data_IF_379586744828
#
_entry.id   IF_379586744828
#
_cell.length_a   1.000
_cell.length_b   1.000
_cell.length_c   1.000
_cell.angle_alpha   90.00
_cell.angle_beta   90.00
_cell.angle_gamma   90.00
#
_symmetry.space_group_name_H-M   'P 1'
#
loop_
_entity.id
_entity.type
_entity.pdbx_description
1 polymer ?
#
# COMPACT_ATOMS: atom_id res chain seq x y z
N UNK A 1 -1.45 -28.42 -27.95
CA UNK A 1 -0.87 -27.37 -28.66
C UNK A 1 -1.81 -26.05 -28.60
N UNK A 2 -3.14 -25.93 -28.99
CA UNK A 2 -4.01 -25.13 -29.18
C UNK A 2 -3.93 -24.26 -27.55
N UNK A 3 -4.51 -25.13 -26.21
CA UNK A 3 -4.53 -24.45 -25.64
C UNK A 3 -3.67 -23.99 -24.38
N UNK A 4 -2.23 -24.20 -24.45
CA UNK A 4 -1.13 -23.95 -24.36
C UNK A 4 -0.94 -22.16 -25.00
N UNK A 5 -1.27 -22.14 -26.15
CA UNK A 5 -1.02 -20.57 -27.15
C UNK A 5 -1.75 -19.75 -25.86
N UNK A 6 -3.57 -20.14 -25.88
CA UNK A 6 -4.34 -19.60 -24.96
C UNK A 6 -3.54 -18.55 -23.93
N UNK A 7 -3.32 -19.98 -23.07
CA UNK A 7 -3.09 -19.71 -21.65
C UNK A 7 -1.94 -18.60 -21.61
N UNK A 8 -0.70 -18.66 -22.52
CA UNK A 8 0.10 -17.63 -23.07
C UNK A 8 -0.41 -16.35 -23.30
N UNK A 9 -1.21 -16.14 -24.25
CA UNK A 9 -1.60 -14.96 -24.58
C UNK A 9 -2.85 -14.11 -23.66
N UNK A 10 -3.32 -15.08 -22.76
CA UNK A 10 -4.06 -14.04 -21.38
C UNK A 10 -3.05 -13.73 -20.46
N UNK A 11 -2.15 -14.49 -19.97
CA UNK A 11 -1.20 -13.89 -18.97
C UNK A 11 -0.34 -12.94 -19.49
N UNK A 12 0.08 -12.60 -20.63
CA UNK A 12 0.60 -11.37 -21.08
C UNK A 12 -0.15 -10.06 -21.47
N UNK A 13 -1.24 -10.52 -21.45
CA UNK A 13 -2.51 -9.65 -21.44
C UNK A 13 -2.60 -8.97 -20.06
N UNK A 14 -2.41 -9.72 -19.35
CA UNK A 14 -2.63 -9.31 -17.87
C UNK A 14 -1.42 -8.53 -16.86
N UNK A 15 -0.60 -9.03 -17.61
CA UNK A 15 0.94 -8.61 -17.28
C UNK A 15 1.23 -6.93 -17.55
N UNK A 16 0.53 -6.90 -19.16
CA UNK A 16 0.99 -5.77 -19.99
C UNK A 16 -0.36 -4.48 -19.02
N UNK A 17 -1.38 -4.76 -18.55
CA UNK A 17 -2.53 -4.22 -17.81
C UNK A 17 -1.99 -3.82 -16.48
N UNK A 18 -1.19 -5.02 -15.62
CA UNK A 18 -0.89 -4.82 -14.80
C UNK A 18 -0.14 -3.26 -14.71
N UNK A 19 1.45 -3.28 -15.83
CA UNK A 19 2.09 -3.03 -16.00
C UNK A 19 1.42 -1.19 -15.83
N UNK A 20 0.55 -1.48 -17.02
CA UNK A 20 -0.34 0.28 -16.73
C UNK A 20 -0.69 0.64 -16.33
N UNK A 21 -1.54 0.10 -15.02
CA UNK A 21 -2.27 0.19 -13.42
C UNK A 21 -0.82 1.42 -12.90
N UNK A 22 0.14 -0.25 -12.56
CA UNK A 22 1.27 0.74 -11.75
C UNK A 22 1.89 2.09 -12.61
N UNK A 23 2.06 2.04 -13.54
CA UNK A 23 2.66 3.17 -14.63
C UNK A 23 1.67 4.72 -14.26
N UNK A 24 0.23 4.24 -13.79
CA UNK A 24 -0.79 5.52 -13.96
C UNK A 24 -0.29 5.73 -12.39
N UNK A 25 -0.55 5.03 -11.75
CA UNK A 25 -0.18 5.20 -10.40
C UNK A 25 1.06 5.86 -9.83
N UNK A 26 2.40 5.36 -10.26
CA UNK A 26 3.36 6.70 -10.53
C UNK A 26 3.36 7.65 -11.10
N UNK A 27 2.40 7.96 -12.24
CA UNK A 27 2.15 9.47 -13.15
C UNK A 27 1.03 10.01 -12.24
N UNK A 28 0.44 10.16 -11.80
CA UNK A 28 -0.15 10.83 -11.20
C UNK A 28 -0.10 11.30 -9.41
N UNK A 29 0.31 9.82 -8.35
CA UNK A 29 0.78 10.12 -7.30
C UNK A 29 2.11 10.67 -7.19
N UNK A 30 3.07 10.48 -7.83
CA UNK A 30 4.51 11.04 -8.58
C UNK A 30 4.64 12.59 -8.64
N UNK A 31 3.37 12.73 -9.85
CA UNK A 31 3.01 14.44 -10.15
C UNK A 31 2.76 14.88 -9.27
N UNK A 32 1.66 14.70 -8.27
CA UNK A 32 1.40 15.41 -6.92
C UNK A 32 2.98 15.36 -6.22
N UNK A 33 2.87 14.35 -5.63
CA UNK A 33 4.33 14.34 -4.91
C UNK A 33 5.53 15.37 -5.46
N UNK A 34 5.92 15.28 -6.79
CA UNK A 34 6.87 15.86 -7.17
C UNK A 34 6.72 17.22 -7.05
N UNK A 35 5.09 17.60 -7.36
CA UNK A 35 4.53 19.06 -7.32
C UNK A 35 4.92 19.47 -5.66
N UNK A 36 4.11 18.73 -4.50
CA UNK A 36 4.49 18.95 -3.22
C UNK A 36 6.05 19.17 -2.44
N UNK A 37 7.10 18.29 -3.45
CA UNK A 37 8.73 18.91 -2.92
C UNK A 37 9.01 20.04 -3.21
N UNK A 38 8.27 20.45 -4.78
CA UNK A 38 9.18 21.52 -5.44
C UNK A 38 8.17 23.18 -4.69
N UNK A 39 7.13 22.93 -4.34
CA UNK A 39 6.10 23.96 -3.76
C UNK A 39 6.48 23.95 -1.72
N UNK A 40 6.91 22.99 -1.15
CA UNK A 40 7.07 22.86 0.38
C UNK A 40 8.67 23.33 0.46
N UNK A 41 9.22 24.68 1.50
CA UNK A 41 9.93 25.09 1.94
C UNK A 41 11.41 23.96 2.51
N UNK A 42 10.00 23.23 3.42
CA UNK A 42 11.00 21.88 4.08
C UNK A 42 9.75 20.60 3.89
N UNK A 43 10.10 20.01 2.78
CA UNK A 43 9.71 18.89 2.93
C UNK A 43 10.44 17.31 3.11
N UNK A 44 11.71 17.51 2.91
CA UNK A 44 12.31 16.07 3.77
C UNK A 44 12.15 16.47 5.11
N UNK A 45 12.04 17.79 6.12
CA UNK A 45 11.37 17.81 7.21
C UNK A 45 10.58 17.11 7.71
N UNK A 46 9.32 17.79 7.13
CA UNK A 46 8.37 17.28 7.73
C UNK A 46 7.91 15.65 7.27
N UNK A 47 9.03 15.29 7.17
CA UNK A 47 8.53 13.85 6.78
C UNK A 47 9.39 13.17 7.91
N UNK A 48 10.50 13.16 8.68
CA UNK A 48 10.44 12.70 9.60
C UNK A 48 12.11 12.11 9.64
N UNK A 49 12.61 11.74 8.62
CA UNK A 49 13.71 11.01 8.01
C UNK A 49 14.78 11.26 9.39
N UNK A 50 15.07 13.17 9.34
CA UNK A 50 16.41 13.10 10.32
C UNK A 50 16.34 12.94 11.80
N UNK A 51 14.63 12.83 11.89
CA UNK A 51 14.42 11.96 13.41
C UNK A 51 14.31 10.52 13.51
N UNK A 52 14.08 9.73 12.62
CA UNK A 52 14.19 8.63 12.62
C UNK A 52 15.01 7.84 13.10
N UNK A 53 16.51 8.09 14.17
CA UNK A 53 17.29 7.41 15.05
C UNK A 53 16.43 7.89 16.24
N UNK A 54 15.58 8.90 16.70
CA UNK A 54 14.66 8.63 18.15
C UNK A 54 13.82 7.74 18.36
N UNK A 55 13.77 7.46 17.22
CA UNK A 55 11.99 6.38 17.29
C UNK A 55 12.58 5.06 17.98
N UNK A 56 11.86 4.95 18.75
CA UNK A 56 11.76 3.76 20.25
C UNK A 56 11.64 2.48 19.23
N UNK A 57 12.46 1.36 20.09
CA UNK A 57 12.44 0.21 19.41
C UNK A 57 11.36 -0.37 19.88
N UNK A 58 9.96 -0.09 20.35
CA UNK A 58 8.63 -0.54 19.94
C UNK A 58 7.95 -0.46 19.28
N UNK A 59 8.47 0.71 18.45
CA UNK A 59 7.74 1.39 17.50
C UNK A 59 8.10 0.69 16.37
N UNK A 60 9.58 0.69 16.00
CA UNK A 60 10.22 -0.37 15.31
C UNK A 60 9.57 -1.93 15.62
N UNK A 61 9.58 -2.66 16.48
CA UNK A 61 8.55 -3.73 16.83
C UNK A 61 7.34 -3.84 16.15
N UNK A 62 6.41 -2.34 16.49
CA UNK A 62 4.98 -2.64 15.62
C UNK A 62 4.56 -2.46 14.54
N UNK A 63 6.11 -1.57 14.02
CA UNK A 63 5.86 -1.71 12.55
C UNK A 63 6.87 -2.97 11.52
N UNK A 64 7.37 -3.95 12.65
CA UNK A 64 7.55 -5.13 11.85
C UNK A 64 6.51 -6.02 12.02
N UNK A 65 5.56 -6.12 13.05
CA UNK A 65 4.32 -7.15 13.68
C UNK A 65 3.34 -6.88 12.20
N UNK A 66 3.19 -5.14 11.75
CA UNK A 66 2.38 -4.54 10.99
C UNK A 66 2.97 -5.51 9.64
N UNK A 67 3.83 -5.07 9.52
CA UNK A 67 4.60 -5.65 7.92
C UNK A 67 4.28 -7.17 7.99
N UNK A 68 4.97 -7.86 8.47
CA UNK A 68 4.63 -9.46 8.83
C UNK A 68 3.20 -10.27 8.59
N UNK A 69 2.46 -9.23 9.28
CA UNK A 69 1.50 -10.00 9.72
C UNK A 69 0.46 -9.63 8.25
N UNK A 70 0.41 -8.41 7.61
CA UNK A 70 -0.16 -8.00 6.44
C UNK A 70 0.68 -8.95 4.96
N UNK A 71 2.08 -8.72 5.48
CA UNK A 71 2.54 -9.91 4.19
C UNK A 71 2.57 -10.99 4.35
N UNK A 72 2.19 -11.55 5.52
CA UNK A 72 2.06 -12.99 5.76
C UNK A 72 0.36 -13.52 5.13
N UNK A 73 -0.51 -12.85 5.55
CA UNK A 73 -1.84 -12.85 5.21
C UNK A 73 -2.31 -12.47 3.72
N UNK A 74 -1.35 -11.56 2.77
CA UNK A 74 -1.26 -11.26 1.51
C UNK A 74 -0.54 -12.60 0.61
N UNK A 75 0.09 -13.38 1.82
CA UNK A 75 0.72 -14.34 0.54
C UNK A 75 0.23 -15.80 0.13
N UNK A 76 -1.32 -15.71 0.84
CA UNK A 76 -2.70 -16.42 0.54
C UNK A 76 -2.91 -16.33 -1.12
N UNK A 77 -2.74 -15.12 -1.44
CA UNK A 77 -2.83 -15.02 -2.49
C UNK A 77 -1.78 -15.31 -3.75
N UNK A 78 -2.14 -16.43 -4.52
CA UNK A 78 -1.02 -17.24 -5.41
C UNK A 78 -0.32 -16.20 -6.02
N UNK A 79 -0.63 -15.51 -6.75
CA UNK A 79 0.19 -14.14 -7.55
C UNK A 79 0.72 -13.70 -6.71
N UNK A 80 0.26 -13.53 -5.18
CA UNK A 80 1.64 -12.11 -4.59
C UNK A 80 2.41 -13.23 -4.07
N UNK A 81 2.89 -14.69 -3.78
CA UNK A 81 3.24 -15.63 -3.45
C UNK A 81 4.45 -15.73 -4.38
N UNK A 82 3.85 -16.18 -5.77
CA UNK A 82 4.52 -16.20 -7.00
C UNK A 82 5.65 -15.11 -7.33
N UNK A 83 4.92 -13.52 -7.25
CA UNK A 83 5.94 -12.30 -7.46
C UNK A 83 6.45 -11.52 -6.37
N UNK A 84 6.53 -12.06 -5.08
CA UNK A 84 7.01 -11.70 -3.92
C UNK A 84 8.55 -10.99 -4.24
N UNK A 85 9.49 -12.56 -4.54
CA UNK A 85 10.81 -12.24 -4.72
C UNK A 85 11.21 -12.73 -5.94
N UNK A 86 10.33 -12.21 -7.29
CA UNK A 86 11.08 -13.11 -8.37
C UNK A 86 10.75 -11.57 -9.25
N UNK A 87 12.23 -11.48 -9.38
CA UNK A 87 12.90 -9.90 -9.92
C UNK A 87 12.88 -9.71 -10.97
N UNK A 88 11.93 -8.93 -11.66
CA UNK A 88 11.85 -8.80 -13.40
C UNK A 88 11.17 -7.25 -13.56
N UNK A 89 11.45 -6.64 -14.52
CA UNK A 89 10.70 -5.39 -15.05
C UNK A 89 9.71 -4.88 -14.63
N UNK A 90 8.64 -5.85 -14.67
CA UNK A 90 6.87 -5.97 -13.52
C UNK A 90 7.55 -5.88 -12.14
N UNK A 91 7.83 -6.43 -11.35
CA UNK A 91 8.89 -6.30 -9.96
C UNK A 91 9.17 -4.79 -10.00
N UNK A 92 10.25 -4.49 -10.53
CA UNK A 92 11.02 -2.94 -10.12
C UNK A 92 10.51 -2.40 -10.54
N UNK A 93 9.73 -1.71 -11.71
CA UNK A 93 8.41 -0.95 -11.95
C UNK A 93 7.24 -0.64 -10.51
N UNK A 94 6.47 -2.26 -10.36
CA UNK A 94 6.58 -2.31 -8.66
C UNK A 94 6.66 -1.54 -7.40
N UNK A 95 8.37 -2.08 -7.00
CA UNK A 95 9.21 -1.41 -6.19
C UNK A 95 9.18 0.27 -6.64
N UNK A 96 9.05 0.92 -7.51
CA UNK A 96 8.84 2.19 -7.71
C UNK A 96 7.79 3.24 -7.32
N UNK A 97 6.40 2.19 -7.89
CA UNK A 97 5.49 2.12 -7.20
C UNK A 97 4.90 2.24 -5.94
N UNK A 98 6.22 1.07 -5.13
CA UNK A 98 5.63 1.11 -3.65
C UNK A 98 6.50 2.10 -2.84
N UNK A 99 7.29 2.41 -3.51
CA UNK A 99 8.17 3.85 -3.16
C UNK A 99 7.22 5.04 -3.22
N UNK A 100 6.60 5.52 -4.38
CA UNK A 100 5.95 6.64 -5.12
C UNK A 100 4.17 6.35 -3.82
N UNK A 101 3.64 5.50 -3.96
CA UNK A 101 2.67 5.29 -3.35
C UNK A 101 2.78 5.73 -1.70
N UNK A 102 3.55 5.31 -1.09
CA UNK A 102 4.35 4.70 0.33
C UNK A 102 4.67 6.34 0.49
N UNK A 103 5.03 7.62 -0.01
CA UNK A 103 4.77 8.55 0.61
C UNK A 103 4.31 9.26 0.11
N UNK A 104 2.98 9.04 -0.92
CA UNK A 104 1.93 10.05 -1.00
C UNK A 104 0.45 9.18 -0.50
N UNK A 105 0.71 8.31 0.01
CA UNK A 105 -0.42 7.45 0.60
C UNK A 105 0.50 8.23 2.62
N UNK A 106 0.83 8.05 3.02
CA UNK A 106 1.24 8.47 4.10
C UNK A 106 1.18 9.89 4.44
N UNK A 107 1.61 10.89 3.83
CA UNK A 107 1.01 12.44 3.63
C UNK A 107 -0.16 12.85 3.31
N UNK A 108 -1.32 12.31 2.86
CA UNK A 108 -2.65 12.18 2.81
C UNK A 108 -3.08 11.48 3.85
N UNK A 109 -3.28 10.38 4.30
CA UNK A 109 -3.59 9.69 5.74
C UNK A 109 -3.13 10.33 6.81
N UNK A 110 -1.62 9.86 6.96
CA UNK A 110 -1.26 10.39 8.44
C UNK A 110 -0.93 11.41 8.27
N UNK A 111 -0.12 12.46 7.88
CA UNK A 111 0.58 13.63 7.64
C UNK A 111 -0.77 14.95 7.76
N UNK A 112 -1.59 14.79 6.47
CA UNK A 112 -2.66 15.57 6.36
C UNK A 112 -3.99 14.84 7.76
N UNK A 113 -4.39 13.99 7.27
CA UNK A 113 -5.44 13.65 7.97
C UNK A 113 -5.84 13.40 9.18
N UNK A 114 -4.87 12.66 9.82
CA UNK A 114 -4.36 12.33 11.52
C UNK A 114 -3.94 13.66 12.25
N UNK A 115 -3.20 14.75 11.86
CA UNK A 115 -2.52 15.91 12.45
C UNK A 115 -4.32 17.05 11.96
N UNK A 116 -4.81 16.97 10.78
CA UNK A 116 -6.23 17.33 11.25
C UNK A 116 -6.91 17.14 12.35
N UNK A 117 -7.15 15.66 12.88
CA UNK A 117 -8.03 15.14 13.54
C UNK A 117 -7.77 15.47 15.09
N UNK A 118 -6.13 15.62 15.37
CA UNK A 118 -5.91 15.55 16.11
C UNK A 118 -5.68 17.29 16.92
N UNK A 119 -5.67 18.04 15.77
CA UNK A 119 -5.71 19.32 15.96
C UNK A 119 -7.45 19.85 16.26
N UNK A 120 -8.68 19.16 15.50
CA UNK A 120 -9.77 19.34 16.18
C UNK A 120 -10.29 18.30 17.31
N UNK A 121 -9.07 18.01 18.04
CA UNK A 121 -9.02 17.08 19.51
C UNK A 121 -9.84 16.34 19.82
N UNK A 122 -9.48 14.88 18.34
CA UNK A 122 -10.52 13.61 18.65
C UNK A 122 -8.89 12.38 19.51
N UNK A 123 -9.63 11.84 20.05
CA UNK A 123 -8.61 11.24 20.51
C UNK A 123 -7.72 9.98 19.76
N UNK A 124 -6.97 9.77 20.05
CA UNK A 124 -5.56 8.81 19.14
C UNK A 124 -6.75 7.39 18.63
N UNK A 125 -7.09 7.25 19.48
CA UNK A 125 -8.15 5.78 18.64
C UNK A 125 -9.11 5.83 17.75
N UNK A 126 -9.65 7.14 18.28
CA UNK A 126 -10.76 7.75 16.66
C UNK A 126 -9.75 8.23 15.64
N UNK A 127 -8.49 8.80 15.95
CA UNK A 127 -7.84 9.31 14.75
C UNK A 127 -7.34 7.91 13.78
N UNK A 128 -6.86 6.78 14.07
CA UNK A 128 -6.99 5.63 14.12
C UNK A 128 -8.00 4.81 13.54
N UNK A 129 -9.01 5.08 13.60
CA UNK A 129 -10.13 4.44 13.12
C UNK A 129 -10.54 4.85 11.85
N UNK A 130 -10.73 6.05 12.35
CA UNK A 130 -11.21 7.13 10.94
C UNK A 130 -9.75 6.85 9.58
N UNK A 131 -8.65 7.26 9.97
CA UNK A 131 -7.37 6.72 9.08
C UNK A 131 -7.81 5.32 8.38
N UNK A 132 -7.62 4.21 9.27
CA UNK A 132 -8.25 3.11 8.90
C UNK A 132 -9.34 3.00 7.84
N UNK A 133 -10.74 3.37 8.17
CA UNK A 133 -11.39 3.35 7.53
C UNK A 133 -11.36 4.25 5.98
N UNK A 134 -10.69 5.91 5.87
CA UNK A 134 -10.42 6.12 4.61
C UNK A 134 -9.45 5.78 3.58
N UNK A 135 -8.59 5.08 4.56
CA UNK A 135 -7.56 4.30 3.62
C UNK A 135 -7.95 3.30 3.08
N UNK A 136 -9.01 2.70 3.46
CA UNK A 136 -9.94 1.46 3.57
C UNK A 136 -10.67 1.90 2.28
N UNK A 137 -11.54 2.67 2.41
CA UNK A 137 -12.55 3.25 1.09
C UNK A 137 -11.52 3.60 0.33
N UNK A 138 -10.47 4.54 0.24
CA UNK A 138 -9.49 4.58 -0.83
C UNK A 138 -9.39 3.43 -1.99
N UNK A 139 -9.17 2.58 -1.37
CA UNK A 139 -8.86 1.10 -2.44
C UNK A 139 -9.81 0.28 -2.90
N UNK A 140 -11.27 0.58 -2.31
CA UNK A 140 -12.51 0.34 -3.30
C UNK A 140 -12.30 -0.01 -4.68
N UNK A 141 -11.81 1.24 -5.16
CA UNK A 141 -11.26 0.56 -6.69
C UNK A 141 -10.51 -0.41 -7.23
N UNK A 142 -9.97 -0.95 -6.46
CA UNK A 142 -9.19 -2.63 -6.39
C UNK A 142 -10.82 -3.25 -6.84
N UNK A 143 -11.89 -3.31 -6.37
CA UNK A 143 -12.79 -4.28 -6.54
C UNK A 143 -13.46 -4.18 -8.55
N UNK A 144 -12.76 -3.33 -9.03
CA UNK A 144 -13.21 -3.48 -10.56
C UNK A 144 -14.45 -3.69 -10.47
N UNK A 145 -15.18 -4.80 -11.13
CA UNK A 145 -16.55 -4.87 -11.66
C UNK A 145 -16.82 -5.95 -10.80
N UNK A 146 -16.15 -6.57 -9.56
CA UNK A 146 -16.99 -7.27 -8.35
C UNK A 146 -16.69 -6.93 -7.12
N UNK A 147 -18.17 -6.84 -6.48
CA UNK A 147 -18.53 -6.14 -5.13
C UNK A 147 -17.66 -6.34 -4.23
N UNK A 148 -17.86 -8.18 -4.36
CA UNK A 148 -16.82 -9.00 -3.43
C UNK A 148 -15.63 -8.66 -3.26
N UNK A 149 -14.78 -8.17 -4.36
CA UNK A 149 -13.48 -8.11 -4.26
C UNK A 149 -13.28 -6.29 -3.69
N UNK A 150 -13.94 -5.51 -3.81
CA UNK A 150 -13.85 -4.06 -3.42
C UNK A 150 -14.61 -4.45 -2.19
N UNK A 151 -15.13 -5.00 -1.42
CA UNK A 151 -15.24 -4.90 0.04
C UNK A 151 -14.07 -5.70 0.54
N UNK A 152 -13.65 -7.00 -0.21
CA UNK A 152 -12.10 -7.50 0.37
C UNK A 152 -11.21 -6.65 0.32
N UNK A 153 -10.90 -5.69 -0.47
CA UNK A 153 -10.04 -4.86 -0.72
C UNK A 153 -9.80 -4.19 0.59
N UNK A 154 -11.23 -3.39 0.58
CA UNK A 154 -11.32 -2.44 1.31
C UNK A 154 -11.00 -3.12 3.09
N UNK A 155 -11.54 -4.07 3.52
CA UNK A 155 -11.40 -4.63 4.61
C UNK A 155 -10.00 -5.04 5.17
N UNK A 156 -9.18 -5.34 4.34
CA UNK A 156 -8.10 -5.85 4.18
C UNK A 156 -7.18 -4.87 4.64
N UNK A 157 -7.06 -3.55 3.66
CA UNK A 157 -7.02 -2.52 3.32
C UNK A 157 -7.00 -1.50 4.46
N UNK A 158 -7.92 -1.81 5.44
CA UNK A 158 -8.56 -1.23 6.51
C UNK A 158 -7.59 -1.13 7.72
N UNK A 159 -7.25 -2.83 7.84
CA UNK A 159 -6.24 -2.78 8.75
C UNK A 159 -4.99 -2.64 8.69
N UNK A 160 -4.20 -2.64 7.47
CA UNK A 160 -3.32 -2.04 7.02
C UNK A 160 -2.94 -0.45 7.44
N UNK A 161 -4.31 0.35 7.06
CA UNK A 161 -4.25 1.61 7.14
C UNK A 161 -4.48 1.99 8.99
N UNK A 162 -5.21 1.30 9.79
CA UNK A 162 -4.61 1.39 11.25
C UNK A 162 -3.85 1.09 12.28
N UNK A 163 -3.53 -0.01 10.86
CA UNK A 163 -1.80 -0.80 11.37
C UNK A 163 -0.93 0.95 11.47
N UNK A 164 -0.64 1.09 10.53
CA UNK A 164 0.14 2.16 10.02
C UNK A 164 -0.27 3.31 10.83
N UNK A 165 -1.66 3.85 10.75
CA UNK A 165 -2.15 4.69 12.08
C UNK A 165 -1.42 4.68 13.04
N UNK A 166 -1.04 3.80 13.67
CA UNK A 166 -0.51 2.58 15.36
C UNK A 166 0.45 3.22 15.42
N UNK A 167 1.48 2.42 13.76
CA UNK A 167 2.74 3.34 13.83
C UNK A 167 3.27 4.88 14.19
N UNK A 168 1.96 5.73 13.58
CA UNK A 168 2.70 6.86 13.48
C UNK A 168 2.09 7.49 14.50
N UNK A 169 1.21 7.11 15.44
CA UNK A 169 1.09 7.51 16.96
C UNK A 169 2.21 7.31 17.92
N UNK A 170 2.27 5.85 17.32
CA UNK A 170 3.56 5.36 18.57
C UNK A 170 4.86 5.63 18.10
N UNK A 171 5.03 6.13 17.14
CA UNK A 171 6.54 6.47 16.88
C UNK A 171 6.65 8.09 17.49
N UNK A 172 5.47 8.64 17.93
CA UNK A 172 5.72 10.53 18.13
C UNK A 172 5.40 11.27 16.66
N UNK A 173 4.44 10.71 15.78
CA UNK A 173 4.37 10.89 14.78
C UNK A 173 5.31 11.17 13.82
N UNK A 174 6.35 10.46 13.81
CA UNK A 174 6.69 10.10 12.84
C UNK A 174 6.79 9.44 11.74
N UNK A 175 6.61 10.37 10.55
CA UNK A 175 6.12 9.57 9.36
C UNK A 175 7.15 8.79 8.23
N UNK A 176 8.20 8.78 8.64
CA UNK A 176 9.17 8.28 7.58
C UNK A 176 8.80 6.75 8.17
N UNK A 177 9.03 6.29 9.44
CA UNK A 177 8.91 5.10 10.18
C UNK A 177 7.35 4.57 8.97
N UNK A 178 6.72 5.22 8.87
CA UNK A 178 5.16 5.29 8.18
C UNK A 178 5.43 4.51 6.80
N UNK A 179 6.29 5.10 5.71
CA UNK A 179 6.41 5.08 4.70
C UNK A 179 7.57 3.95 4.46
N UNK A 180 8.53 3.38 5.15
CA UNK A 180 9.64 2.89 5.48
C UNK A 180 8.80 1.35 5.38
N UNK A 181 7.47 1.03 6.45
CA UNK A 181 6.48 -0.24 6.68
C UNK A 181 5.74 0.13 5.47
N UNK A 182 5.30 1.05 5.12
CA UNK A 182 4.31 0.51 4.12
C UNK A 182 5.43 -0.05 2.52
N UNK A 183 5.90 1.03 1.84
CA UNK A 183 6.84 0.49 1.14
C UNK A 183 7.03 -0.87 0.94
N UNK A 184 7.35 -1.30 2.20
CA UNK A 184 7.69 -2.76 2.11
C UNK A 184 7.02 -3.84 1.99
N UNK A 185 5.88 -3.00 3.08
CA UNK A 185 4.26 -3.90 2.78
C UNK A 185 3.90 -4.54 0.95
N UNK A 186 3.89 -2.57 0.13
CA UNK A 186 3.53 -2.76 -1.16
C UNK A 186 4.53 -3.46 -2.08
N UNK A 187 6.13 -3.16 -1.65
CA UNK A 187 6.67 -3.34 -2.68
C UNK A 187 6.97 -4.79 -2.39
N UNK A 188 6.43 -6.07 -1.63
CA UNK A 188 6.64 -7.15 -1.41
C UNK A 188 5.06 -7.79 -2.03
N UNK A 189 4.34 -7.20 -1.57
CA UNK A 189 3.00 -8.07 -1.89
C UNK A 189 2.49 -7.77 -3.83
N UNK A 190 3.20 -6.38 -4.29
CA UNK A 190 3.11 -6.16 -5.79
C UNK A 190 4.25 -6.55 -6.12
N UNK A 191 3.92 -6.96 -7.51
CA UNK A 191 2.73 -6.91 -8.35
C UNK A 191 1.81 -7.85 -8.47
N UNK A 192 1.99 -8.95 -7.68
CA UNK A 192 1.15 -10.13 -7.43
C UNK A 192 -0.19 -9.38 -7.20
N UNK A 193 -0.28 -8.68 -6.37
CA UNK A 193 -1.82 -8.16 -5.47
C UNK A 193 -2.74 -7.50 -7.35
N UNK A 194 -1.85 -6.31 -7.97
CA UNK A 194 -2.59 -5.76 -8.77
C UNK A 194 -3.07 -6.69 -9.68
N UNK A 195 -1.75 -7.81 -10.37
CA UNK A 195 -1.85 -8.53 -11.15
C UNK A 195 -3.36 -9.41 -10.67
N UNK A 196 -3.66 -9.96 -9.56
CA UNK A 196 -4.89 -10.21 -9.13
C UNK A 196 -6.44 -9.46 -9.35
N UNK A 197 -5.83 -7.92 -8.87
CA UNK A 197 -7.22 -7.10 -9.66
C UNK A 197 -7.42 -7.43 -10.77
N UNK A 198 -6.42 -7.08 -12.06
CA UNK A 198 -6.99 -7.14 -13.35
C UNK A 198 -7.09 -8.58 -13.39
N UNK A 199 -6.90 -9.54 -12.76
CA UNK A 199 -7.65 -11.25 -13.28
C UNK A 199 -9.00 -10.92 -13.01
N UNK A 200 -9.67 -10.42 -12.10
CA UNK A 200 -10.82 -10.34 -11.23
C UNK A 200 -10.76 -11.73 -10.21
N UNK A 201 -9.28 -11.76 -9.92
CA UNK A 201 -9.23 -12.76 -8.92
C UNK A 201 -9.09 -12.57 -7.16
N UNK A 202 -9.45 -11.24 -6.57
CA UNK A 202 -9.80 -11.09 -5.55
C UNK A 202 -11.00 -11.25 -4.46
N UNK A 203 -12.15 -11.41 -5.22
CA UNK A 203 -13.30 -12.11 -4.99
C UNK A 203 -13.26 -13.32 -4.69
N UNK A 204 -12.32 -14.24 -4.87
CA UNK A 204 -12.38 -15.42 -4.94
C UNK A 204 -11.03 -15.96 -3.46
N UNK A 205 -11.70 -15.95 -1.99
CA UNK A 205 -10.86 -16.26 -1.27
C UNK A 205 -11.39 -18.09 -1.16
N UNK A 206 -11.90 -19.03 -2.27
CA UNK A 206 -11.99 -19.73 -2.69
C UNK A 206 -10.90 -20.83 -3.99
N UNK A 207 -9.69 -20.82 -4.07
CA UNK A 207 -9.11 -21.72 -4.56
C UNK A 207 -8.01 -22.19 -3.30
N UNK A 208 -8.51 -22.86 -2.47
CA UNK A 208 -7.90 -23.98 -1.24
C UNK A 208 -8.06 -25.32 -2.66
N UNK A 209 -7.34 -25.47 -2.95
CA UNK A 209 -6.58 -27.19 -3.41
C UNK A 209 -5.63 -26.86 -4.61
#
# INVERSE_FOLDING_TARGET
>A
IRALGAQGGSMQSADNQTLKVISSIILVQGGILLYWIITSDNFFGSIGFATLSNVGIVSWGIAALVVISYVWGASSISNVREHMFKFNKLKYLALLGALVSGFFEEILFRKILMDYLQEEGFSDFIQIIISGIAFGTAHLVWGGKALSAAINATFYTFFLGSGLALIYIMSDRNLALCIIAHTIVTGLIEPGLIKSAVLNKLGYLKERT
#
